data_IF_539335958885
#
_entry.id   IF_539335958885
#
_cell.length_a   1.000
_cell.length_b   1.000
_cell.length_c   1.000
_cell.angle_alpha   90.00
_cell.angle_beta   90.00
_cell.angle_gamma   90.00
#
_symmetry.space_group_name_H-M   'P 1'
#
loop_
_entity.id
_entity.type
_entity.pdbx_description
1 polymer ?
#
# COMPACT_ATOMS: atom_id res chain seq x y z
N UNK A 1 14.08 26.96 -13.30
CA UNK A 1 12.71 26.79 -14.07
C UNK A 1 11.59 25.46 -13.55
N UNK A 2 10.58 26.29 -13.00
CA UNK A 2 9.71 25.25 -12.33
C UNK A 2 9.10 24.25 -13.03
N UNK A 3 8.83 23.03 -12.84
CA UNK A 3 8.38 21.95 -13.45
C UNK A 3 6.99 22.43 -13.29
N UNK A 4 6.15 22.20 -14.13
CA UNK A 4 4.57 22.18 -14.08
C UNK A 4 3.82 21.19 -14.56
N UNK A 5 2.85 20.17 -14.03
CA UNK A 5 2.31 18.85 -14.18
C UNK A 5 0.92 19.38 -14.71
N UNK A 6 0.35 18.50 -15.13
CA UNK A 6 -1.44 18.93 -15.95
C UNK A 6 -2.08 18.31 -14.48
N UNK A 7 -1.49 17.46 -13.95
CA UNK A 7 -1.77 16.17 -13.05
C UNK A 7 -1.43 16.15 -11.79
N UNK A 8 -1.88 16.57 -10.68
CA UNK A 8 -1.36 16.00 -9.45
C UNK A 8 -1.43 14.78 -8.41
N UNK A 9 -0.97 13.37 -8.43
CA UNK A 9 -2.00 12.25 -7.71
C UNK A 9 -0.68 12.40 -6.77
N UNK A 10 -1.67 12.05 -5.06
CA UNK A 10 -1.51 12.12 -3.40
C UNK A 10 -1.56 10.78 -3.64
N UNK A 11 -1.12 10.26 -3.12
CA UNK A 11 -1.13 8.51 -2.59
C UNK A 11 -0.27 7.47 -3.49
N UNK A 12 -0.14 6.26 -3.10
CA UNK A 12 0.25 5.25 -4.09
C UNK A 12 -0.73 4.32 -3.97
N UNK A 13 -1.71 4.38 -3.43
CA UNK A 13 -2.67 3.13 -3.40
C UNK A 13 -3.51 2.27 -4.71
N UNK A 14 -3.95 1.78 -4.46
CA UNK A 14 -4.51 1.19 -6.22
C UNK A 14 -5.46 1.60 -7.15
N UNK A 15 -6.41 2.60 -6.77
CA UNK A 15 -7.06 3.58 -6.80
C UNK A 15 -6.25 4.12 -7.69
N UNK A 16 -5.43 5.18 -6.84
CA UNK A 16 -4.38 6.31 -7.81
C UNK A 16 -3.08 5.72 -8.53
N UNK A 17 -2.89 4.94 -7.97
CA UNK A 17 -2.05 4.21 -9.71
C UNK A 17 -2.65 3.66 -10.75
N UNK A 18 -4.05 3.32 -10.61
CA UNK A 18 -4.69 3.07 -11.94
C UNK A 18 -5.30 4.56 -12.74
N UNK A 19 -5.23 5.47 -11.67
CA UNK A 19 -5.77 6.90 -12.32
C UNK A 19 -4.81 7.53 -12.98
N UNK A 20 -3.43 7.48 -12.05
CA UNK A 20 -2.25 8.03 -12.96
C UNK A 20 -1.74 7.49 -13.71
N UNK A 21 -1.55 5.56 -14.23
CA UNK A 21 -1.67 5.13 -15.30
C UNK A 21 -2.50 5.57 -16.57
N UNK A 22 -3.57 5.57 -16.10
CA UNK A 22 -4.33 6.05 -17.27
C UNK A 22 -4.42 7.61 -18.17
N UNK A 23 -4.32 8.00 -17.07
CA UNK A 23 -3.80 9.75 -17.11
C UNK A 23 -2.35 9.99 -18.02
N UNK A 24 -1.16 9.42 -17.14
CA UNK A 24 -0.43 9.05 -18.11
C UNK A 24 -0.56 8.80 -19.59
N UNK A 25 -1.26 7.83 -19.59
CA UNK A 25 -1.57 7.04 -21.35
C UNK A 25 -2.16 7.72 -22.26
N UNK A 26 -3.02 8.70 -21.52
CA UNK A 26 -3.52 9.87 -22.33
C UNK A 26 -2.89 11.24 -22.51
N UNK A 27 -1.37 10.98 -21.98
CA UNK A 27 -1.07 11.92 -22.57
C UNK A 27 -0.30 13.24 -21.65
N UNK A 28 -1.21 12.93 -20.75
CA UNK A 28 -1.10 14.18 -19.23
C UNK A 28 0.57 13.73 -18.78
N UNK A 29 1.14 15.23 -18.52
CA UNK A 29 2.12 14.73 -17.24
C UNK A 29 1.89 14.89 -16.08
N UNK A 30 1.92 13.53 -15.16
CA UNK A 30 1.36 13.89 -14.17
C UNK A 30 2.72 13.52 -13.01
N UNK A 31 2.47 14.12 -12.13
CA UNK A 31 3.38 14.26 -10.64
C UNK A 31 2.52 13.20 -9.80
N UNK A 32 3.40 11.77 -9.33
CA UNK A 32 2.72 11.05 -8.52
C UNK A 32 3.66 11.09 -7.22
N UNK A 33 2.92 11.65 -5.80
CA UNK A 33 3.72 11.49 -4.84
C UNK A 33 3.02 10.71 -3.52
N UNK A 34 3.46 10.17 -2.81
CA UNK A 34 3.09 10.08 -1.63
C UNK A 34 3.70 10.60 -0.33
N UNK A 35 2.71 10.54 1.00
CA UNK A 35 3.64 11.23 1.91
C UNK A 35 4.50 10.22 2.75
N UNK A 36 3.91 8.22 2.44
CA UNK A 36 4.56 7.17 2.85
C UNK A 36 6.20 7.17 2.44
N UNK A 37 7.23 6.10 2.85
CA UNK A 37 8.69 6.08 2.47
C UNK A 37 7.57 4.31 2.00
N UNK A 38 7.00 4.29 1.69
CA UNK A 38 6.70 3.30 0.68
C UNK A 38 5.60 2.81 -0.04
N UNK A 39 5.62 1.81 -1.11
CA UNK A 39 3.63 2.12 -2.06
C UNK A 39 2.85 1.20 -1.67
N UNK A 40 1.66 1.64 -2.37
CA UNK A 40 0.59 1.21 -1.70
C UNK A 40 -0.23 1.58 -1.02
N UNK A 41 0.07 2.83 -0.16
CA UNK A 41 -1.28 2.95 0.69
C UNK A 41 -1.53 2.17 1.78
N UNK A 42 -2.91 2.02 2.19
CA UNK A 42 -3.37 1.00 3.23
C UNK A 42 -3.37 -0.37 2.26
N UNK A 43 -3.27 -0.43 0.87
CA UNK A 43 -3.43 -1.35 0.07
C UNK A 43 -1.59 -2.51 0.00
N UNK A 44 -0.64 -1.50 0.89
CA UNK A 44 0.86 -1.85 1.28
C UNK A 44 0.93 -3.27 1.35
N UNK A 45 2.20 -4.25 0.60
CA UNK A 45 2.20 -5.13 0.90
C UNK A 45 3.08 -4.88 2.58
N UNK A 46 2.90 -5.64 3.65
CA UNK A 46 4.17 -5.95 4.26
C UNK A 46 5.18 -6.71 4.37
N UNK A 47 6.41 -6.20 4.22
CA UNK A 47 7.64 -7.42 4.26
C UNK A 47 8.39 -6.88 4.86
N UNK A 48 9.84 -7.15 5.46
CA UNK A 48 9.21 -8.62 6.01
C UNK A 48 8.75 -9.00 6.78
N UNK A 49 8.19 -10.23 7.49
CA UNK A 49 7.24 -10.40 8.45
C UNK A 49 7.53 -10.15 9.55
N UNK A 50 8.75 -9.91 10.55
CA UNK A 50 9.07 -8.84 11.14
C UNK A 50 8.61 -7.70 11.50
N UNK A 51 8.19 -6.75 10.51
CA UNK A 51 7.31 -5.27 10.31
C UNK A 51 5.64 -5.97 10.44
N UNK A 52 5.45 -6.93 10.15
CA UNK A 52 3.95 -7.23 10.65
C UNK A 52 3.82 -7.09 11.56
N UNK A 53 4.69 -8.07 12.75
CA UNK A 53 4.62 -8.45 14.11
C UNK A 53 4.51 -7.67 14.80
N UNK A 54 5.39 -6.03 14.12
CA UNK A 54 5.61 -4.99 15.20
C UNK A 54 4.54 -4.38 14.37
N UNK A 55 4.41 -4.24 13.16
CA UNK A 55 2.72 -3.23 13.00
C UNK A 55 1.16 -3.54 14.07
N UNK A 56 1.36 -5.32 13.94
CA UNK A 56 -0.12 -5.67 15.24
C UNK A 56 0.70 -5.94 16.64
N UNK A 57 2.14 -5.35 17.10
CA UNK A 57 2.14 -5.43 18.51
C UNK A 57 2.03 -6.52 19.05
N UNK A 58 2.19 -7.74 18.21
CA UNK A 58 2.59 -9.12 18.81
C UNK A 58 4.02 -9.83 18.56
N UNK A 59 3.84 -10.92 19.66
CA UNK A 59 5.58 -11.21 19.96
C UNK A 59 5.84 -11.76 18.53
N UNK A 60 7.40 -11.95 17.78
CA UNK A 60 7.53 -11.82 16.68
C UNK A 60 7.39 -13.21 16.34
N UNK A 61 8.15 -13.63 15.01
CA UNK A 61 7.43 -14.69 14.31
C UNK A 61 8.88 -16.35 15.11
N UNK A 62 7.91 -17.07 14.80
CA UNK A 62 7.89 -18.26 15.03
C UNK A 62 9.40 -18.67 14.26
N UNK A 63 10.53 -19.62 14.69
CA UNK A 63 11.54 -20.11 14.23
C UNK A 63 10.77 -21.02 12.83
N UNK A 64 9.98 -21.68 12.83
CA UNK A 64 9.90 -22.53 12.23
C UNK A 64 8.49 -21.56 10.78
N UNK A 65 8.70 -20.40 10.58
CA UNK A 65 8.01 -19.93 9.50
C UNK A 65 9.50 -19.32 8.76
N UNK A 66 10.28 -19.38 8.52
CA UNK A 66 11.49 -19.54 7.79
C UNK A 66 12.05 -18.23 7.48
N UNK A 67 12.70 -17.61 6.35
CA UNK A 67 13.17 -16.07 6.71
C UNK A 67 12.16 -14.84 6.31
N UNK A 68 12.04 -14.18 7.03
CA UNK A 68 10.98 -13.17 7.03
C UNK A 68 11.08 -12.24 5.97
N UNK A 69 12.18 -12.19 4.88
CA UNK A 69 12.25 -11.60 3.29
C UNK A 69 11.29 -12.24 2.37
N UNK A 70 11.60 -13.63 2.87
CA UNK A 70 10.72 -14.64 1.58
C UNK A 70 8.77 -14.32 1.79
N UNK A 71 8.42 -13.57 3.19
CA UNK A 71 6.92 -12.84 3.61
C UNK A 71 6.56 -11.85 2.65
N UNK A 72 6.07 -11.36 1.62
CA UNK A 72 4.70 -10.64 0.84
C UNK A 72 3.68 -10.65 1.56
N UNK A 73 3.07 -9.96 2.47
CA UNK A 73 2.01 -9.95 2.91
C UNK A 73 0.73 -8.90 2.46
N UNK A 74 -0.42 -9.36 2.16
CA UNK A 74 -1.25 -8.08 1.61
C UNK A 74 -1.40 -7.23 2.74
N UNK A 75 -2.02 -6.10 2.39
CA UNK A 75 -1.99 -5.17 3.41
C UNK A 75 -3.62 -5.12 3.56
N UNK A 76 -4.17 -4.88 4.86
CA UNK A 76 -5.33 -4.93 5.38
C UNK A 76 -6.70 -4.57 4.53
N UNK A 77 -6.26 -3.77 3.33
CA UNK A 77 -7.52 -3.20 2.41
C UNK A 77 -7.17 -4.44 1.39
N UNK A 78 -6.58 -5.23 0.99
CA UNK A 78 -6.69 -6.10 0.04
C UNK A 78 -7.66 -7.46 0.96
N UNK A 79 -7.20 -7.89 2.41
CA UNK A 79 -7.70 -8.90 2.90
C UNK A 79 -9.62 -8.62 3.17
N UNK A 80 -10.00 -8.83 2.58
CA UNK A 80 -11.35 -8.63 2.37
C UNK A 80 -12.21 -9.06 3.60
N UNK A 81 -12.88 -8.06 4.06
CA UNK A 81 -13.66 -8.28 4.99
C UNK A 81 -14.61 -9.02 5.53
N UNK A 82 -13.72 -9.97 6.50
CA UNK A 82 -14.34 -10.54 7.48
C UNK A 82 -14.87 -10.52 9.02
N UNK A 83 -14.74 -9.29 8.64
CA UNK A 83 -15.05 -8.47 10.17
C UNK A 83 -15.26 -6.91 10.26
N UNK A 84 -16.15 -6.04 8.90
CA UNK A 84 -16.56 -5.15 9.51
C UNK A 84 -17.94 -5.04 9.01
N UNK A 85 -18.92 -6.19 8.56
CA UNK A 85 -20.11 -6.40 8.54
C UNK A 85 -20.87 -6.91 9.94
N UNK A 86 -20.44 -6.40 10.97
CA UNK A 86 -20.54 -6.15 12.48
C UNK A 86 -20.79 -5.01 13.28
N UNK A 87 -21.22 -3.92 12.55
CA UNK A 87 -21.26 -2.57 13.13
C UNK A 87 -21.90 -1.66 12.75
N UNK A 88 -22.86 -1.76 11.81
CA UNK A 88 -24.64 -1.36 11.31
C UNK A 88 -25.41 -2.25 11.82
N UNK A 89 -25.80 -1.84 13.29
CA UNK A 89 -27.19 -2.06 13.55
C UNK A 89 -27.28 -0.24 14.44
#
# INVERSE_FOLDING_TARGET
>A
RMQEYDIIVLGTGLKECILSGLMSQSGKKVLHIDKNPYHGGESASISPLEELYKKFKVRGPAKSMGRGKEWNLPGPALCGNHQTDQAVL
#
